data_IF_246394985631
#
_entry.id   IF_246394985631
#
_cell.length_a   1.000
_cell.length_b   1.000
_cell.length_c   1.000
_cell.angle_alpha   90.00
_cell.angle_beta   90.00
_cell.angle_gamma   90.00
#
_symmetry.space_group_name_H-M   'P 1'
#
loop_
_entity.id
_entity.type
_entity.pdbx_description
1 polymer ?
#
# COMPACT_ATOMS: atom_id res chain seq x y z
N UNK A 1 -9.24 -2.69 18.78
CA UNK A 1 -10.26 -1.95 17.90
C UNK A 1 -9.87 -0.46 17.15
N UNK A 2 -8.87 0.23 17.21
CA UNK A 2 -8.23 1.12 17.08
C UNK A 2 -7.66 1.10 15.43
N UNK A 3 -7.23 -0.36 15.00
CA UNK A 3 -7.05 -1.24 13.80
C UNK A 3 -8.35 -1.02 13.02
N UNK A 4 -9.15 -2.04 14.09
CA UNK A 4 -10.23 -1.85 12.92
C UNK A 4 -11.43 -0.91 12.67
N UNK A 5 -11.13 0.27 13.71
CA UNK A 5 -11.74 1.75 13.47
C UNK A 5 -11.71 2.33 12.27
N UNK A 6 -9.84 2.12 12.11
CA UNK A 6 -8.92 2.68 10.72
C UNK A 6 -9.50 2.23 9.80
N UNK A 7 -9.07 0.96 9.78
CA UNK A 7 -9.34 -0.05 8.56
C UNK A 7 -10.87 0.46 7.98
N UNK A 8 -11.96 0.06 8.98
CA UNK A 8 -13.25 0.59 7.91
C UNK A 8 -12.97 2.10 7.57
N UNK A 9 -12.55 3.13 8.07
CA UNK A 9 -12.81 4.43 7.96
C UNK A 9 -12.07 4.81 6.61
N UNK A 10 -10.49 4.18 6.55
CA UNK A 10 -9.93 3.77 5.02
C UNK A 10 -10.78 3.16 3.92
N UNK A 11 -11.65 1.85 4.08
CA UNK A 11 -12.02 1.86 2.97
C UNK A 11 -12.77 2.49 2.54
N UNK A 12 -13.99 3.53 3.49
CA UNK A 12 -14.98 4.12 2.85
C UNK A 12 -14.33 5.48 2.67
N UNK A 13 -13.31 6.07 3.04
CA UNK A 13 -12.77 7.12 2.58
C UNK A 13 -11.83 6.84 1.57
N UNK A 14 -11.55 5.90 0.92
CA UNK A 14 -11.12 5.54 -0.05
C UNK A 14 -12.18 5.06 -1.49
N UNK A 15 -13.19 4.18 -1.17
CA UNK A 15 -14.30 4.43 -1.80
C UNK A 15 -15.24 5.65 -2.09
N UNK A 16 -15.54 6.68 -1.23
CA UNK A 16 -15.93 7.86 -1.17
C UNK A 16 -14.75 9.09 -2.34
N UNK A 17 -13.42 8.78 -2.00
CA UNK A 17 -12.59 9.73 -3.14
C UNK A 17 -12.98 8.77 -4.40
N UNK A 18 -12.64 7.56 -4.47
CA UNK A 18 -13.21 6.54 -5.86
C UNK A 18 -14.16 7.10 -6.93
N UNK A 19 -15.12 7.47 -6.58
CA UNK A 19 -16.79 7.52 -6.61
C UNK A 19 -16.95 9.00 -6.79
N UNK A 20 -16.28 9.83 -6.25
CA UNK A 20 -16.29 11.59 -6.31
C UNK A 20 -15.14 11.49 -7.76
N UNK A 21 -14.14 11.04 -7.55
CA UNK A 21 -13.02 11.23 -8.85
C UNK A 21 -13.17 10.90 -10.34
N UNK A 22 -13.21 9.42 -9.97
CA UNK A 22 -14.06 8.41 -11.40
C UNK A 22 -15.62 8.65 -11.47
N UNK A 23 -15.93 8.61 -10.47
CA UNK A 23 -17.64 9.05 -10.98
C UNK A 23 -18.38 7.63 -10.83
N UNK A 24 -17.28 6.65 -9.96
CA UNK A 24 -17.93 5.21 -9.91
C UNK A 24 -17.23 4.97 -8.87
N UNK A 25 -17.99 3.96 -7.67
CA UNK A 25 -16.94 3.54 -6.71
C UNK A 25 -16.25 2.36 -6.70
N UNK A 26 -14.66 2.10 -6.99
CA UNK A 26 -14.08 0.99 -7.54
C UNK A 26 -13.46 0.50 -6.15
N UNK A 27 -13.86 -1.14 -6.35
CA UNK A 27 -13.43 -2.13 -5.37
C UNK A 27 -12.38 -2.19 -5.14
N UNK A 28 -11.05 -2.20 -5.88
CA UNK A 28 -9.71 -1.92 -5.72
C UNK A 28 -9.48 -0.98 -4.58
N UNK A 29 -10.13 0.07 -5.34
CA UNK A 29 -9.67 1.45 -4.44
C UNK A 29 -10.24 1.06 -2.92
N UNK A 30 -11.36 0.83 -2.54
CA UNK A 30 -12.03 0.24 -1.12
C UNK A 30 -10.79 -0.44 -0.79
N UNK A 31 -10.70 -1.91 -1.29
CA UNK A 31 -9.81 -3.02 -0.84
C UNK A 31 -8.37 -2.50 0.05
N UNK A 32 -7.64 -1.10 -1.06
CA UNK A 32 -6.47 -0.71 -0.71
C UNK A 32 -6.71 -0.18 0.40
N UNK A 33 -8.27 0.90 0.67
CA UNK A 33 -7.93 1.80 1.43
C UNK A 33 -8.19 0.97 2.97
N UNK A 34 -9.18 -0.26 3.27
CA UNK A 34 -8.87 -0.58 4.24
C UNK A 34 -7.00 -1.24 4.67
N UNK A 35 -6.50 -1.45 3.76
CA UNK A 35 -5.06 -1.94 4.28
C UNK A 35 -4.81 -0.38 4.38
N UNK A 36 -4.55 0.71 3.70
CA UNK A 36 -3.87 1.94 4.11
C UNK A 36 -4.66 2.51 5.59
N UNK A 37 -5.46 2.06 5.77
CA UNK A 37 -5.88 2.62 7.22
C UNK A 37 -5.33 1.12 8.43
N UNK A 38 -5.24 0.05 7.73
CA UNK A 38 -4.77 -0.83 8.97
C UNK A 38 -2.80 0.20 9.22
N UNK A 39 -2.10 0.11 7.76
CA UNK A 39 -0.77 0.74 8.11
C UNK A 39 -0.93 1.54 8.25
N UNK A 40 -1.26 2.69 8.33
CA UNK A 40 -2.18 4.41 8.93
C UNK A 40 -1.81 4.69 10.20
N UNK A 41 -2.78 3.38 10.80
CA UNK A 41 -2.77 3.21 12.41
C UNK A 41 -1.78 2.33 12.90
N UNK A 42 -0.55 1.57 12.42
CA UNK A 42 0.10 0.56 12.62
C UNK A 42 0.86 1.11 13.56
N UNK A 43 1.63 2.27 13.39
CA UNK A 43 2.53 2.81 14.56
C UNK A 43 2.37 3.70 15.59
N UNK A 44 0.90 3.49 16.61
CA UNK A 44 0.81 4.10 17.26
C UNK A 44 -0.72 3.06 17.72
N UNK A 45 -1.18 2.41 17.29
CA UNK A 45 -2.24 1.81 17.43
C UNK A 45 -2.57 1.57 19.12
N UNK A 46 -1.63 1.51 19.71
CA UNK A 46 -1.27 0.98 21.32
C UNK A 46 -1.63 2.33 22.29
N UNK A 47 -1.84 3.58 21.58
CA UNK A 47 -1.58 5.11 21.97
C UNK A 47 -2.44 5.74 21.17
N UNK A 48 -3.05 5.44 20.09
CA UNK A 48 -4.36 6.18 19.60
C UNK A 48 -5.57 6.42 20.30
N UNK A 49 -6.38 7.17 20.09
CA UNK A 49 -7.84 7.37 20.67
C UNK A 49 -8.69 6.83 19.37
N UNK A 50 -9.86 6.31 19.80
CA UNK A 50 -11.39 6.15 18.98
C UNK A 50 -11.21 7.25 17.85
N UNK A 51 -11.36 8.44 18.06
CA UNK A 51 -11.50 9.16 17.10
C UNK A 51 -10.16 9.75 15.99
N UNK A 52 -9.03 9.39 16.87
CA UNK A 52 -7.75 9.73 16.08
C UNK A 52 -7.51 8.51 15.04
N UNK A 53 -7.73 7.33 15.51
CA UNK A 53 -8.09 6.27 14.35
C UNK A 53 -9.07 6.58 13.76
N UNK A 54 -10.28 6.44 13.56
CA UNK A 54 -11.30 7.39 12.51
C UNK A 54 -10.31 8.17 11.17
N UNK A 55 -9.87 9.21 11.89
CA UNK A 55 -8.78 10.46 11.15
C UNK A 55 -8.21 9.84 10.71
N UNK A 56 -7.18 8.75 11.56
CA UNK A 56 -5.69 8.19 10.65
C UNK A 56 -6.30 8.09 9.46
N UNK A 57 -7.21 6.74 9.65
CA UNK A 57 -7.94 5.72 8.78
C UNK A 57 -8.11 6.50 7.50
N UNK A 58 -8.88 7.91 7.55
CA UNK A 58 -9.59 8.18 6.53
C UNK A 58 -8.68 9.22 6.16
N UNK A 59 -7.86 9.36 6.47
CA UNK A 59 -6.51 10.26 5.82
C UNK A 59 -6.05 9.03 5.10
N UNK A 60 -5.24 8.20 5.55
CA UNK A 60 -4.81 6.93 4.53
C UNK A 60 -5.56 6.39 3.63
N UNK A 61 -6.97 6.56 3.31
CA UNK A 61 -7.65 5.73 2.54
C UNK A 61 -7.95 7.23 1.34
N UNK A 62 -8.00 8.63 1.47
CA UNK A 62 -7.63 9.24 0.66
C UNK A 62 -6.15 9.41 0.02
N UNK A 63 -5.58 9.11 0.83
CA UNK A 63 -3.80 9.36 0.63
C UNK A 63 -3.41 8.01 -0.21
N UNK A 64 -3.91 6.76 -0.05
CA UNK A 64 -3.47 5.50 -1.09
C UNK A 64 -4.49 6.02 -2.44
N UNK A 65 -5.38 6.28 -2.03
CA UNK A 65 -6.53 6.75 -4.07
C UNK A 65 -5.27 7.37 -4.73
N UNK A 66 -5.02 8.70 -3.97
CA UNK A 66 -4.06 9.51 -5.04
C UNK A 66 -2.53 9.18 -5.04
N UNK A 67 -2.35 8.30 -4.37
CA UNK A 67 -0.85 7.61 -4.31
C UNK A 67 -0.91 6.73 -5.46
N UNK A 68 -1.98 5.65 -5.79
CA UNK A 68 -2.27 5.06 -6.69
C UNK A 68 -1.76 5.39 -7.91
N UNK A 69 -2.82 6.83 -8.30
CA UNK A 69 -2.98 7.58 -9.96
C UNK A 69 -1.85 8.08 -9.43
N UNK A 70 -0.77 8.67 -8.91
CA UNK A 70 0.54 9.03 -9.07
C UNK A 70 1.17 8.11 -9.46
N UNK A 71 1.42 6.89 -8.61
CA UNK A 71 2.54 6.02 -9.17
C UNK A 71 2.18 5.41 -10.71
N UNK A 72 0.62 5.23 -11.12
CA UNK A 72 0.18 5.41 -12.97
C UNK A 72 1.08 6.41 -13.93
N UNK A 73 0.82 7.43 -13.24
CA UNK A 73 1.06 8.46 -14.13
C UNK A 73 2.59 8.87 -14.41
N UNK A 74 3.53 8.52 -12.94
CA UNK A 74 4.69 8.53 -13.51
C UNK A 74 5.77 7.05 -13.72
N UNK A 75 4.66 6.28 -14.06
CA UNK A 75 4.71 4.87 -14.92
C UNK A 75 5.60 3.62 -13.75
N UNK A 76 5.79 3.86 -12.39
CA UNK A 76 5.95 3.22 -11.66
C UNK A 76 5.09 2.36 -11.23
N UNK A 77 5.65 0.96 -11.87
CA UNK A 77 4.74 -0.15 -11.48
C UNK A 77 4.52 -0.50 -10.42
N UNK A 78 3.04 -0.54 -9.52
CA UNK A 78 2.32 -1.03 -8.34
C UNK A 78 1.15 -1.81 -8.36
N UNK A 79 1.53 -2.75 -9.19
CA UNK A 79 0.32 -3.80 -9.29
C UNK A 79 -1.01 -3.66 -8.30
N UNK A 80 -0.75 -4.06 -7.08
CA UNK A 80 -1.25 -4.49 -5.87
C UNK A 80 -1.34 -3.58 -5.05
N UNK A 81 -0.76 -2.25 -5.33
CA UNK A 81 -0.79 -0.82 -4.34
C UNK A 81 0.20 -0.98 -3.48
N UNK A 82 1.31 -1.87 -3.50
CA UNK A 82 1.98 -2.36 -2.69
C UNK A 82 3.03 -0.47 -2.18
N UNK A 83 3.27 -0.01 -2.89
CA UNK A 83 3.85 0.95 -2.52
C UNK A 83 2.72 2.79 -1.95
N UNK A 84 2.11 2.68 -2.89
CA UNK A 84 0.96 3.29 -2.19
C UNK A 84 0.33 2.89 -0.84
N UNK A 85 -0.42 1.48 -0.24
CA UNK A 85 -0.46 1.45 0.58
C UNK A 85 0.83 1.08 1.84
N UNK A 86 1.62 0.47 1.58
CA UNK A 86 2.62 -0.05 2.66
C UNK A 86 3.90 1.66 2.26
N UNK A 87 4.29 2.05 1.47
CA UNK A 87 5.04 3.05 1.52
C UNK A 87 4.90 4.53 1.83
N UNK A 88 3.73 4.90 1.08
CA UNK A 88 2.96 6.22 1.43
C UNK A 88 2.41 6.01 3.04
N UNK A 89 1.55 5.31 3.16
CA UNK A 89 0.47 5.31 4.53
C UNK A 89 1.34 4.86 5.38
N UNK A 90 2.36 4.29 5.47
CA UNK A 90 3.51 4.03 6.31
C UNK A 90 4.09 5.03 6.77
N UNK A 91 4.38 5.93 6.04
CA UNK A 91 4.96 6.71 6.46
C UNK A 91 4.71 8.20 6.87
N UNK A 92 3.22 8.11 6.25
CA UNK A 92 1.89 8.74 7.06
C UNK A 92 1.90 8.57 8.40
N UNK A 93 1.40 7.21 9.00
CA UNK A 93 0.97 6.49 10.21
C UNK A 93 2.34 6.98 11.14
N UNK A 94 3.20 6.62 10.73
CA UNK A 94 4.75 6.88 11.40
C UNK A 94 4.41 8.24 11.67
N UNK A 95 4.08 9.26 11.03
CA UNK A 95 4.35 10.57 11.19
C UNK A 95 3.02 11.19 12.62
N UNK A 96 2.03 10.15 11.89
CA UNK A 96 0.42 10.60 12.59
C UNK A 96 1.13 10.61 14.69
N UNK A 97 2.02 9.17 14.91
CA UNK A 97 2.43 9.41 16.01
C UNK A 97 2.72 10.63 16.53
N UNK A 98 3.70 11.49 15.79
CA UNK A 98 4.10 12.68 16.49
C UNK A 98 2.89 13.72 16.44
N UNK A 99 1.58 13.46 16.19
CA UNK A 99 0.53 14.15 15.69
C UNK A 99 -0.73 14.00 17.05
N UNK A 100 -0.71 12.55 16.99
CA UNK A 100 -2.15 12.30 17.36
C UNK A 100 -1.52 11.22 19.02
N UNK A 101 -0.38 11.03 18.94
CA UNK A 101 0.09 10.07 19.78
C UNK A 101 0.42 10.48 21.41
N UNK A 102 0.63 9.84 22.40
CA UNK A 102 0.96 9.91 23.48
C UNK A 102 1.76 11.56 23.97
N UNK A 103 2.85 11.14 22.93
CA UNK A 103 4.09 12.11 23.19
C UNK A 103 3.78 13.30 21.95
N UNK A 104 3.17 13.37 21.50
CA UNK A 104 2.58 14.29 20.53
C UNK A 104 3.80 15.55 20.68
N UNK A 105 4.44 16.32 19.01
CA UNK A 105 5.24 17.44 19.33
C UNK A 105 6.38 17.29 18.21
N UNK A 106 6.85 18.32 18.37
CA UNK A 106 8.31 18.56 17.51
C UNK A 106 9.23 17.80 17.68
N UNK A 107 9.26 17.09 18.38
CA UNK A 107 10.47 16.17 19.13
C UNK A 107 10.24 14.95 18.82
N UNK A 108 8.72 14.36 19.05
CA UNK A 108 8.56 13.39 18.67
C UNK A 108 8.52 13.01 16.70
N UNK A 109 8.16 14.22 16.50
CA UNK A 109 7.47 14.45 14.67
C UNK A 109 9.36 14.35 14.39
N UNK A 110 10.08 14.96 14.87
CA UNK A 110 11.34 14.76 14.40
C UNK A 110 12.19 13.44 14.80
N UNK A 111 12.15 12.80 15.85
CA UNK A 111 12.23 11.13 15.82
C UNK A 111 11.85 10.46 14.94
N UNK A 112 10.61 10.75 14.40
CA UNK A 112 9.66 9.40 13.61
C UNK A 112 10.36 10.14 12.05
N UNK A 113 10.46 11.35 12.17
CA UNK A 113 11.19 12.01 10.40
C UNK A 113 12.72 11.14 10.43
N UNK A 114 13.16 11.40 10.84
CA UNK A 114 14.75 10.53 11.46
C UNK A 114 14.94 9.07 11.21
N UNK A 115 13.97 8.38 12.04
CA UNK A 115 13.65 7.04 11.72
C UNK A 115 12.96 6.52 10.16
N UNK A 116 12.37 7.42 9.89
CA UNK A 116 11.35 7.38 8.46
C UNK A 116 12.89 7.18 7.65
N UNK A 117 13.83 8.10 7.51
CA UNK A 117 15.00 8.45 6.99
C UNK A 117 15.99 7.22 7.13
N UNK A 118 16.21 6.67 8.12
CA UNK A 118 17.13 5.93 8.59
C UNK A 118 16.90 4.37 7.81
N UNK A 119 15.57 4.20 8.23
CA UNK A 119 14.78 2.97 7.87
C UNK A 119 14.51 2.91 6.26
N UNK A 120 13.98 3.91 5.46
CA UNK A 120 13.93 3.93 4.31
C UNK A 120 15.18 3.94 3.34
N UNK A 121 16.13 4.25 3.66
CA UNK A 121 17.84 4.57 2.88
C UNK A 121 17.90 3.13 2.93
N UNK A 122 18.24 2.06 4.78
CA UNK A 122 18.24 1.13 4.63
C UNK A 122 17.52 -0.08 3.69
N UNK A 123 16.01 0.15 3.63
CA UNK A 123 15.42 -0.96 2.95
C UNK A 123 15.61 -0.77 1.58
N UNK A 124 15.70 0.33 1.00
CA UNK A 124 15.83 0.59 -0.15
C UNK A 124 17.55 0.36 -0.92
N UNK A 125 18.11 0.50 -0.16
CA UNK A 125 19.48 -0.18 -0.50
C UNK A 125 19.64 -1.97 -0.36
N UNK A 126 19.46 -2.08 0.78
CA UNK A 126 19.05 -3.58 0.82
C UNK A 126 18.61 -4.43 -0.09
N UNK A 127 17.21 -4.31 -0.47
CA UNK A 127 16.52 -4.43 -1.38
C UNK A 127 17.15 -4.38 -2.63
N UNK A 128 17.79 -3.36 -2.81
CA UNK A 128 18.24 -2.99 -4.52
C UNK A 128 19.35 -4.30 -4.40
N UNK A 129 20.25 -4.38 -3.45
CA UNK A 129 21.35 -5.17 -3.28
C UNK A 129 20.94 -6.28 -3.98
N UNK A 130 19.88 -7.28 -2.68
CA UNK A 130 19.50 -8.51 -3.05
C UNK A 130 19.01 -8.48 -4.40
N UNK A 131 18.24 -7.67 -5.05
CA UNK A 131 17.66 -8.07 -6.37
C UNK A 131 18.32 -7.89 -7.08
N UNK A 132 19.40 -6.99 -7.02
CA UNK A 132 20.61 -6.65 -8.06
C UNK A 132 21.21 -8.23 -8.32
N UNK A 133 21.47 -9.07 -7.23
CA UNK A 133 22.12 -9.97 -7.02
C UNK A 133 21.40 -11.09 -7.71
N UNK A 134 20.02 -11.20 -7.75
CA UNK A 134 19.06 -12.62 -7.80
C UNK A 134 19.33 -12.15 -9.39
N UNK A 135 18.73 -10.67 -10.24
CA UNK A 135 18.73 -10.37 -11.52
C UNK A 135 20.03 -10.90 -12.31
N UNK A 136 21.33 -11.08 -11.73
CA UNK A 136 22.62 -11.44 -12.78
C UNK A 136 22.84 -13.00 -12.03
N UNK A 137 22.79 -13.32 -11.12
CA UNK A 137 22.66 -14.78 -10.76
C UNK A 137 21.49 -16.03 -11.73
N UNK A 138 20.49 -16.07 -11.16
CA UNK A 138 19.52 -16.39 -11.46
C UNK A 138 18.40 -15.97 -12.15
N UNK A 139 18.33 -14.79 -12.36
CA UNK A 139 17.10 -14.19 -13.43
C UNK A 139 15.95 -13.90 -12.15
N UNK A 140 15.28 -12.94 -12.86
CA UNK A 140 13.75 -12.13 -11.59
C UNK A 140 12.88 -12.24 -12.62
N UNK A 141 12.90 -12.47 -14.35
CA UNK A 141 11.79 -12.61 -14.92
C UNK A 141 11.75 -14.01 -15.79
N UNK A 142 11.12 -14.35 -16.02
CA UNK A 142 10.21 -15.22 -17.01
C UNK A 142 10.35 -14.99 -18.39
N UNK A 143 10.46 -15.76 -19.31
CA UNK A 143 10.53 -15.71 -20.74
C UNK A 143 9.11 -14.93 -21.19
N UNK A 144 9.55 -13.84 -22.52
CA UNK A 144 8.43 -13.07 -22.65
C UNK A 144 7.29 -14.38 -23.34
N UNK A 145 7.46 -15.62 -23.56
CA UNK A 145 6.37 -15.99 -24.22
C UNK A 145 5.13 -17.17 -23.17
N UNK A 146 6.06 -16.78 -22.03
CA UNK A 146 5.95 -17.10 -20.29
C UNK A 146 4.66 -16.31 -20.04
N UNK A 147 5.33 -14.92 -20.14
CA UNK A 147 4.44 -13.77 -19.88
C UNK A 147 3.40 -13.31 -20.53
N UNK A 148 3.48 -13.58 -21.87
CA UNK A 148 2.33 -13.88 -22.89
C UNK A 148 1.32 -14.55 -22.63
N UNK A 149 2.12 -15.69 -22.21
CA UNK A 149 0.52 -17.05 -22.19
C UNK A 149 0.48 -17.06 -20.92
N UNK A 150 0.73 -16.35 -20.04
CA UNK A 150 0.16 -16.44 -18.55
C UNK A 150 1.04 -17.35 -17.95
N UNK A 151 1.41 -17.16 -16.09
CA UNK A 151 2.35 -18.18 -15.42
C UNK A 151 0.81 -19.22 -14.66
N UNK A 152 0.01 -19.08 -14.70
CA UNK A 152 -0.95 -20.46 -14.36
C UNK A 152 -0.44 -21.47 -14.42
N UNK A 153 -0.48 -21.88 -15.96
CA UNK A 153 -0.34 -22.79 -16.14
C UNK A 153 1.71 -23.47 -15.92
N UNK A 154 2.53 -22.36 -16.14
CA UNK A 154 3.67 -22.76 -16.62
C UNK A 154 4.33 -22.54 -14.94
N UNK A 155 3.88 -21.91 -13.92
CA UNK A 155 4.46 -21.84 -12.81
C UNK A 155 3.72 -23.02 -11.52
N UNK A 156 2.15 -22.83 -11.58
CA UNK A 156 1.33 -23.51 -10.73
C UNK A 156 0.35 -24.71 -11.38
N UNK A 157 0.76 -25.29 -12.07
CA UNK A 157 0.04 -26.24 -13.19
C UNK A 157 -0.99 -26.34 -13.46
N UNK A 158 -1.63 -25.02 -12.62
CA UNK A 158 -3.23 -25.07 -12.65
C UNK A 158 -4.26 -23.62 -13.42
N UNK A 159 -5.07 -23.43 -14.16
CA UNK A 159 -5.56 -22.02 -14.20
C UNK A 159 -6.65 -21.04 -12.98
N UNK A 160 -6.26 -20.40 -12.91
CA UNK A 160 -6.77 -19.61 -11.89
C UNK A 160 -8.24 -19.61 -12.22
N UNK A 161 -8.89 -19.31 -12.87
CA UNK A 161 -10.28 -19.52 -13.61
C UNK A 161 -10.88 -20.29 -14.38
N UNK A 162 -10.74 -21.64 -14.60
CA UNK A 162 -10.93 -22.64 -15.41
C UNK A 162 -12.15 -22.79 -15.82
N UNK A 163 -13.18 -21.73 -15.21
CA UNK A 163 -14.82 -21.50 -15.76
C UNK A 163 -15.31 -20.83 -16.29
N UNK A 164 -13.90 -19.53 -16.45
CA UNK A 164 -14.28 -18.81 -16.93
C UNK A 164 -13.06 -18.10 -18.37
N UNK A 165 -13.27 -19.27 -19.18
CA UNK A 165 -12.49 -19.18 -20.28
C UNK A 165 -13.00 -18.08 -21.15
N UNK A 166 -12.71 -16.88 -21.77
CA UNK A 166 -13.12 -15.91 -22.20
C UNK A 166 -12.97 -17.03 -23.59
N UNK A 167 -13.44 -16.97 -24.78
CA UNK A 167 -13.10 -18.08 -25.66
C UNK A 167 -12.35 -16.78 -26.50
N UNK A 168 -11.24 -16.64 -26.64
CA UNK A 168 -10.55 -16.25 -27.65
C UNK A 168 -10.55 -16.87 -28.77
N UNK A 169 -11.20 -16.52 -29.81
CA UNK A 169 -11.37 -17.52 -30.98
C UNK A 169 -10.33 -16.26 -32.02
#
# INVERSE_FOLDING_TARGET
MTTCLAAAAGGVAAALASWVVLKKPDLSMALNGILAGLVGITAGADQMTAMSSVIIGAISGVLVFFSVILFDKLKIDDPVGALSVHLVCGIFGTLAVGIFGAKAGGAQLMAQLKGIAAIGVFTFLFAYIVFLVLKVTIGIRVSAEEESGGLDIGEHGAEAYPDFTTAHK
#
